data_IF_185032953765
#
_entry.id   IF_185032953765
#
_cell.length_a   1.000
_cell.length_b   1.000
_cell.length_c   1.000
_cell.angle_alpha   90.00
_cell.angle_beta   90.00
_cell.angle_gamma   90.00
#
_symmetry.space_group_name_H-M   'P 1'
#
loop_
_entity.id
_entity.type
_entity.pdbx_description
1 polymer ?
#
# COMPACT_ATOMS: atom_id res chain seq x y z
N UNK A 1 6.78 18.72 6.49
CA UNK A 1 5.81 17.85 6.69
C UNK A 1 5.54 16.90 6.01
N UNK A 2 5.35 15.60 6.09
CA UNK A 2 5.37 14.22 5.48
C UNK A 2 3.80 13.81 4.77
N UNK A 3 3.41 13.61 3.90
CA UNK A 3 2.08 12.77 3.50
C UNK A 3 2.14 11.35 3.21
N UNK A 4 1.25 10.50 4.40
CA UNK A 4 1.25 9.34 4.33
C UNK A 4 0.10 8.37 3.66
N UNK A 5 0.02 8.02 2.87
CA UNK A 5 -1.18 7.35 2.08
C UNK A 5 -1.22 5.99 2.81
N UNK A 6 -2.61 5.95 3.65
CA UNK A 6 -2.91 4.68 4.10
C UNK A 6 -3.13 3.94 3.53
N UNK A 7 -3.45 2.31 4.17
CA UNK A 7 -4.20 1.68 3.43
C UNK A 7 -6.09 1.61 3.18
N UNK A 8 -6.35 2.55 3.82
CA UNK A 8 -7.60 2.54 3.75
C UNK A 8 -8.04 3.68 2.43
N UNK A 9 -6.55 4.68 1.65
CA UNK A 9 -6.89 5.11 0.38
C UNK A 9 -6.96 6.93 1.02
N UNK A 10 -6.96 7.15 2.24
CA UNK A 10 -7.01 8.48 2.65
C UNK A 10 -5.22 8.74 3.16
N UNK A 11 -4.73 10.07 3.18
CA UNK A 11 -3.55 10.87 3.43
C UNK A 11 -3.97 11.64 4.68
N UNK A 12 -2.66 10.72 5.58
CA UNK A 12 -2.52 11.56 6.76
C UNK A 12 -0.78 12.47 6.61
N UNK A 13 -1.34 13.51 7.04
CA UNK A 13 -0.16 14.51 7.38
C UNK A 13 0.55 14.55 9.01
N UNK A 14 1.99 14.42 8.51
CA UNK A 14 2.80 14.09 9.97
C UNK A 14 3.56 14.91 9.90
N UNK A 15 3.95 15.76 10.86
CA UNK A 15 5.12 16.99 11.30
C UNK A 15 6.39 16.16 11.77
N UNK A 16 7.51 15.85 10.69
CA UNK A 16 8.45 15.83 11.03
C UNK A 16 9.19 17.05 12.44
N UNK A 17 9.56 17.01 13.07
CA UNK A 17 10.64 17.65 13.88
C UNK A 17 12.35 17.44 13.68
N UNK A 18 12.64 18.21 13.70
CA UNK A 18 14.22 18.23 14.29
C UNK A 18 14.50 17.32 15.12
N UNK A 19 13.25 17.15 16.30
CA UNK A 19 13.18 16.07 17.60
C UNK A 19 13.03 15.13 17.40
N UNK A 20 11.74 14.61 16.19
CA UNK A 20 11.33 13.59 15.61
C UNK A 20 9.79 13.95 15.29
N UNK A 21 8.58 12.68 14.89
CA UNK A 21 7.76 12.33 14.47
C UNK A 21 6.78 13.24 15.31
N UNK A 22 5.64 14.04 14.54
CA UNK A 22 4.10 14.54 15.93
C UNK A 22 3.22 14.29 14.92
N UNK A 23 2.02 13.80 15.42
CA UNK A 23 0.73 12.93 14.72
C UNK A 23 -0.40 14.56 14.68
N UNK A 24 -0.01 15.52 14.87
CA UNK A 24 -0.79 16.74 14.90
C UNK A 24 -1.20 16.88 16.74
N UNK A 25 -1.12 17.65 17.21
CA UNK A 25 -0.84 18.18 18.77
C UNK A 25 0.53 19.05 19.48
N UNK A 26 0.12 19.75 20.49
CA UNK A 26 1.24 20.77 21.29
C UNK A 26 1.56 19.63 21.83
N UNK A 27 1.93 18.63 22.05
CA UNK A 27 2.98 17.56 22.63
C UNK A 27 3.64 17.15 21.64
N UNK A 28 4.88 16.82 21.53
CA UNK A 28 5.93 16.44 20.53
C UNK A 28 6.13 14.78 20.84
N UNK A 29 5.35 14.07 20.63
CA UNK A 29 5.58 12.42 20.87
C UNK A 29 6.09 11.53 19.94
N UNK A 30 7.70 11.08 19.54
CA UNK A 30 7.91 9.78 18.51
C UNK A 30 6.73 8.99 18.51
N UNK A 31 6.51 8.99 17.44
CA UNK A 31 5.25 7.59 16.82
C UNK A 31 5.70 6.35 17.04
N UNK A 32 6.82 5.99 17.37
CA UNK A 32 7.02 4.67 17.47
C UNK A 32 6.67 4.66 19.52
N UNK A 33 6.66 5.75 20.29
CA UNK A 33 6.35 5.60 21.70
C UNK A 33 4.85 5.45 21.78
N UNK A 34 4.30 6.07 20.42
CA UNK A 34 2.99 6.17 20.75
C UNK A 34 2.28 4.51 20.22
N UNK A 35 2.92 4.24 19.88
CA UNK A 35 2.50 2.24 19.73
C UNK A 35 2.74 1.42 20.79
N UNK A 36 1.72 0.34 21.71
CA UNK A 36 0.30 0.06 20.57
C UNK A 36 -1.04 0.91 20.22
N UNK A 37 -0.73 1.92 21.85
CA UNK A 37 -1.82 3.08 21.94
C UNK A 37 -2.49 3.66 20.65
N UNK A 38 -1.54 3.95 19.46
CA UNK A 38 -2.55 4.56 18.20
C UNK A 38 -1.36 4.01 17.02
N UNK A 39 -2.16 3.17 16.26
CA UNK A 39 -2.14 2.42 14.96
C UNK A 39 -3.14 3.35 13.96
N UNK A 40 -2.61 3.12 12.79
CA UNK A 40 -3.17 3.82 11.85
C UNK A 40 -4.65 2.97 10.81
N UNK A 41 -5.51 3.34 10.80
CA UNK A 41 -6.36 2.18 10.36
C UNK A 41 -6.21 1.59 9.06
N UNK A 42 -6.54 0.83 9.24
CA UNK A 42 -6.83 -0.44 8.40
C UNK A 42 -5.86 -1.44 8.24
N UNK A 43 -6.03 -2.59 7.30
CA UNK A 43 -5.43 -3.82 6.78
C UNK A 43 -3.97 -3.65 5.72
N UNK A 44 -2.57 -4.25 6.46
CA UNK A 44 -1.18 -3.72 5.60
C UNK A 44 -0.86 -4.97 5.40
N UNK A 45 -0.54 -5.26 4.51
CA UNK A 45 -0.07 -6.49 3.98
C UNK A 45 1.76 -7.23 4.31
N UNK A 46 2.39 -6.42 4.84
CA UNK A 46 3.99 -6.26 5.44
C UNK A 46 4.16 -7.87 6.51
N UNK A 47 3.02 -7.55 7.26
CA UNK A 47 3.41 -9.26 8.32
C UNK A 47 2.52 -10.11 7.73
N UNK A 48 1.49 -9.67 6.22
CA UNK A 48 0.96 -11.24 6.12
C UNK A 48 1.59 -12.12 5.25
N UNK A 49 1.32 -13.91 5.66
CA UNK A 49 2.65 -14.73 5.52
C UNK A 49 2.57 -14.84 4.02
N UNK A 50 1.17 -14.57 2.66
CA UNK A 50 1.58 -14.52 1.70
C UNK A 50 2.25 -13.48 1.35
N UNK A 51 2.52 -12.61 1.82
CA UNK A 51 3.17 -10.91 1.33
C UNK A 51 4.06 -11.30 1.31
N UNK A 52 4.94 -12.16 2.31
CA UNK A 52 5.92 -12.47 2.64
C UNK A 52 6.74 -13.59 1.51
N UNK A 53 5.85 -14.65 1.85
CA UNK A 53 6.57 -15.52 0.73
C UNK A 53 6.44 -15.33 -0.99
N UNK A 54 5.80 -13.61 -0.97
CA UNK A 54 5.83 -13.03 -2.80
C UNK A 54 4.86 -14.04 -3.30
N UNK A 55 4.28 -14.33 -2.61
CA UNK A 55 2.45 -15.03 -3.65
C UNK A 55 1.57 -14.28 -4.57
N UNK A 56 1.47 -14.67 -5.57
CA UNK A 56 1.09 -13.61 -6.68
C UNK A 56 -0.47 -13.67 -6.29
N UNK A 57 -0.94 -12.49 -6.79
CA UNK A 57 -2.54 -11.99 -6.55
C UNK A 57 -3.24 -12.44 -7.64
N UNK A 58 -4.64 -13.33 -6.88
CA UNK A 58 -5.51 -13.76 -8.16
C UNK A 58 -6.84 -12.46 -7.78
N UNK A 59 -6.99 -11.62 -9.13
CA UNK A 59 -8.11 -10.95 -9.41
C UNK A 59 -8.72 -10.96 -10.57
N UNK A 60 -10.25 -10.91 -10.59
CA UNK A 60 -10.38 -11.36 -11.89
C UNK A 60 -10.09 -11.82 -13.26
N UNK A 61 -10.38 -13.18 -13.02
CA UNK A 61 -9.28 -13.81 -13.41
C UNK A 61 -7.93 -13.94 -14.33
N UNK A 62 -7.09 -12.89 -13.91
CA UNK A 62 -5.80 -12.65 -13.65
C UNK A 62 -4.75 -12.69 -12.55
N UNK A 63 -3.57 -12.95 -13.15
CA UNK A 63 -2.49 -13.39 -12.01
C UNK A 63 -1.35 -12.03 -11.94
N UNK A 64 -1.62 -11.22 -11.17
CA UNK A 64 -0.45 -10.36 -10.88
C UNK A 64 0.87 -10.69 -9.90
N UNK A 65 1.84 -10.46 -10.35
CA UNK A 65 3.43 -10.92 -9.52
C UNK A 65 3.93 -9.77 -8.88
N UNK A 66 3.92 -9.96 -7.75
CA UNK A 66 4.94 -9.01 -7.07
C UNK A 66 6.07 -8.16 -7.42
N UNK A 67 6.45 -6.85 -8.11
CA UNK A 67 7.45 -6.28 -8.61
C UNK A 67 8.13 -6.11 -7.44
N UNK A 68 9.83 -5.94 -8.09
CA UNK A 68 10.87 -5.81 -7.33
C UNK A 68 10.84 -4.32 -6.25
N UNK A 69 10.74 -4.51 -4.91
CA UNK A 69 10.43 -2.70 -4.39
C UNK A 69 9.58 -2.38 -3.94
N UNK A 70 9.56 -1.29 -2.93
CA UNK A 70 8.57 -0.67 -1.87
C UNK A 70 8.72 0.93 -2.45
N UNK A 71 7.42 1.34 -2.33
CA UNK A 71 7.64 3.11 -2.56
C UNK A 71 6.34 3.41 -1.95
N UNK A 72 6.66 5.12 -1.85
CA UNK A 72 5.51 5.66 -1.58
C UNK A 72 4.12 5.74 -2.89
N UNK A 73 3.29 5.85 -2.82
CA UNK A 73 2.01 6.13 -3.69
C UNK A 73 0.90 7.45 -2.92
N UNK A 74 0.53 8.26 -3.91
CA UNK A 74 -0.40 9.03 -3.28
C UNK A 74 -1.50 8.98 -3.96
N UNK A 75 -2.11 8.98 -2.32
CA UNK A 75 -3.92 8.82 -2.45
C UNK A 75 -5.02 9.53 -3.37
N UNK A 76 -4.11 10.43 -3.84
CA UNK A 76 -5.19 11.24 -4.97
C UNK A 76 -5.08 10.66 -6.27
N UNK A 77 -3.67 9.59 -6.63
CA UNK A 77 -3.65 9.15 -7.73
C UNK A 77 -3.68 7.75 -7.92
N UNK A 78 -4.59 7.29 -6.67
CA UNK A 78 -5.01 5.64 -6.93
C UNK A 78 -6.53 5.63 -6.50
N UNK A 79 -7.10 4.32 -7.02
CA UNK A 79 -8.78 3.99 -6.30
C UNK A 79 -8.92 2.65 -5.58
N UNK A 80 -9.33 2.31 -4.68
CA UNK A 80 -9.90 1.29 -4.44
C UNK A 80 -10.66 0.13 -5.45
N UNK A 81 -10.20 -0.81 -5.61
CA UNK A 81 -11.07 -1.73 -6.92
C UNK A 81 -11.15 -2.64 -6.15
N UNK A 82 -10.95 -3.73 -4.76
CA UNK A 82 -10.95 -4.71 -4.48
C UNK A 82 -10.19 -4.97 -3.25
N UNK A 83 -10.14 -6.39 -2.95
CA UNK A 83 -9.33 -6.65 -1.59
C UNK A 83 -8.94 -8.30 -2.08
N UNK A 84 -7.33 -8.03 -1.53
CA UNK A 84 -6.78 -9.51 -1.61
C UNK A 84 -6.87 -10.02 -0.09
N UNK A 85 -7.07 -11.29 0.69
CA UNK A 85 -7.09 -11.52 1.81
C UNK A 85 -7.42 -10.48 3.06
N UNK A 86 -7.90 -9.30 2.69
CA UNK A 86 -8.70 -8.40 3.67
C UNK A 86 -8.11 -7.24 3.38
N UNK A 87 -6.46 -7.29 2.30
CA UNK A 87 -6.15 -6.19 2.37
C UNK A 87 -6.45 -5.26 1.07
N UNK A 88 -6.56 -3.97 0.98
CA UNK A 88 -6.97 -3.42 -0.19
C UNK A 88 -6.37 -3.33 -1.61
N UNK A 89 -6.79 -3.88 -2.79
CA UNK A 89 -6.21 -3.44 -3.90
C UNK A 89 -6.37 -2.32 -4.61
N UNK A 90 -5.75 -1.47 -4.68
CA UNK A 90 -5.27 -0.10 -5.03
C UNK A 90 -5.18 -0.40 -6.73
N UNK A 91 -5.85 0.63 -7.76
CA UNK A 91 -4.89 1.04 -8.84
C UNK A 91 -4.54 2.84 -9.30
N UNK A 92 -3.98 2.57 -10.13
CA UNK A 92 -3.96 4.50 -10.78
C UNK A 92 -5.54 4.87 -10.82
N UNK A 93 -5.79 5.79 -10.57
CA UNK A 93 -7.00 6.56 -10.55
C UNK A 93 -7.65 6.55 -12.07
N UNK A 94 -7.01 6.64 -12.55
CA UNK A 94 -7.64 6.43 -14.07
C UNK A 94 -7.41 5.36 -15.45
N UNK A 95 -6.47 4.06 -14.45
CA UNK A 95 -6.14 3.11 -15.27
C UNK A 95 -8.11 2.49 -15.24
N UNK A 96 -7.86 1.88 -16.81
CA UNK A 96 -8.95 1.38 -17.59
C UNK A 96 -9.02 -0.41 -16.73
N UNK A 97 -10.42 -0.72 -17.23
CA UNK A 97 -10.04 -2.54 -17.19
C UNK A 97 -9.64 -2.99 -18.08
N UNK A 98 -9.31 -4.27 -18.30
CA UNK A 98 -8.77 -4.91 -16.90
C UNK A 98 -7.68 -4.23 -16.76
N UNK A 99 -7.57 -4.03 -15.38
CA UNK A 99 -6.24 -3.47 -14.97
C UNK A 99 -5.11 -3.81 -14.81
N UNK A 100 -3.56 -3.06 -15.40
CA UNK A 100 -2.41 -3.68 -15.32
C UNK A 100 -1.46 -3.78 -14.04
N UNK A 101 -1.76 -2.68 -13.28
CA UNK A 101 -1.13 -2.32 -11.71
C UNK A 101 -1.89 -2.81 -10.93
N UNK A 102 -1.54 -2.99 -9.76
CA UNK A 102 -2.17 -2.72 -8.65
C UNK A 102 -1.52 -2.67 -7.69
N UNK A 103 -1.61 -1.44 -6.27
CA UNK A 103 -0.81 -1.16 -5.33
C UNK A 103 -1.58 -1.95 -3.89
N UNK A 104 -0.45 -2.52 -3.43
CA UNK A 104 -0.66 -3.10 -1.92
C UNK A 104 -0.28 -2.08 -0.87
N UNK A 105 -0.90 -1.60 0.06
CA UNK A 105 -0.27 -1.40 1.39
C UNK A 105 0.58 -2.33 2.06
N UNK A 106 1.62 -1.89 2.88
CA UNK A 106 2.70 -2.88 3.10
C UNK A 106 2.77 -1.94 4.65
N UNK A 107 2.86 -1.07 5.00
CA UNK A 107 2.70 0.11 6.45
C UNK A 107 2.04 0.86 5.57
N UNK A 108 2.04 1.93 6.62
CA UNK A 108 1.66 3.43 6.46
C UNK A 108 2.63 4.10 5.49
N UNK A 109 2.31 4.95 4.75
CA UNK A 109 2.89 5.53 3.30
C UNK A 109 3.97 4.61 2.45
N UNK A 110 4.13 3.26 2.62
CA UNK A 110 4.72 1.99 1.97
C UNK A 110 3.94 1.46 1.39
N UNK A 111 3.81 0.85 -0.06
CA UNK A 111 3.14 0.79 -0.86
C UNK A 111 4.08 -0.81 -1.64
N UNK A 112 3.73 -1.43 -2.26
CA UNK A 112 4.08 -2.88 -3.09
C UNK A 112 3.11 -2.52 -4.70
N UNK A 113 4.06 -2.83 -5.50
CA UNK A 113 3.73 -2.52 -6.92
C UNK A 113 3.53 -3.80 -7.08
N UNK A 114 2.31 -4.77 -7.83
CA UNK A 114 1.41 -6.25 -8.08
C UNK A 114 1.57 -5.36 -9.87
N UNK A 115 2.29 -6.43 -10.88
CA UNK A 115 1.74 -6.62 -12.08
C UNK A 115 1.38 -7.82 -12.77
N UNK A 116 -0.06 -7.24 -13.48
CA UNK A 116 0.20 -8.70 -13.96
C UNK A 116 0.89 -9.05 -15.25
N UNK A 117 1.25 -10.26 -14.91
CA UNK A 117 1.79 -11.55 -16.02
C UNK A 117 1.07 -11.68 -17.21
N UNK A 118 1.79 -10.93 -17.89
CA UNK A 118 1.13 -11.43 -19.56
C UNK A 118 2.36 -12.51 -19.46
N UNK A 119 1.66 -13.79 -19.35
CA UNK A 119 1.98 -15.04 -20.45
C UNK A 119 2.59 -14.82 -21.55
N UNK A 120 3.66 -15.09 -21.96
CA UNK A 120 4.57 -14.90 -22.98
C UNK A 120 3.78 -16.54 -23.27
N UNK A 121 3.19 -16.63 -24.31
CA UNK A 121 2.85 -17.12 -25.22
C UNK A 121 3.94 -18.00 -25.72
N UNK A 122 4.96 -18.49 -25.41
CA UNK A 122 5.91 -19.41 -25.71
C UNK A 122 5.30 -19.92 -27.15
N UNK A 123 5.32 -19.05 -28.18
CA UNK A 123 4.73 -19.59 -29.65
C UNK A 123 6.13 -20.41 -29.71
N UNK A 124 5.67 -22.14 -29.75
CA UNK A 124 6.51 -22.95 -30.48
C UNK A 124 7.12 -22.56 -32.07
#
# INVERSE_FOLDING_TARGET
>A
MVNLCLSTGETVQLRLTPEGDTLIGPDRIPLNTLQPVLDFAGTYAGTTQWFVRGDPISFEDRIYEKMVGEGPVDCEQIMRVGQHLGVGLFTPRNADRPFETFYVAVRPGVWQTYFYRQEKLMSN
#
